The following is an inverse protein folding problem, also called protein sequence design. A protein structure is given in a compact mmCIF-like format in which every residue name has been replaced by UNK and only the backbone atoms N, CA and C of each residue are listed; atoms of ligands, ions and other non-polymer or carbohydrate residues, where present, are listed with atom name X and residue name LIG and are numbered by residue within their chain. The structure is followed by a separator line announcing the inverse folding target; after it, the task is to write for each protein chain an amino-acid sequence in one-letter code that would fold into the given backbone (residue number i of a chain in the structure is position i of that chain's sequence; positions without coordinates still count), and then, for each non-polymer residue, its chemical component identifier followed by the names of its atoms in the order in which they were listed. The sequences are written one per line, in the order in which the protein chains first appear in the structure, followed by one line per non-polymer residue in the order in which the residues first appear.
data_IF_152674112988
#
_entry.id   IF_152674112988
#
_cell.length_a   1.000
_cell.length_b   1.000
_cell.length_c   1.000
_cell.angle_alpha   90.00
_cell.angle_beta   90.00
_cell.angle_gamma   90.00
#
_symmetry.space_group_name_H-M   'P 1'
#
loop_
_entity.id
_entity.type
_entity.pdbx_description
1 polymer ?
#
# COMPACT_ATOMS: atom_id res chain seq x y z
N UNK A 1 -33.03 -15.06 8.65
CA UNK A 1 -31.02 -15.40 8.45
C UNK A 1 -29.79 -14.82 8.94
N UNK A 2 -29.16 -15.05 9.87
CA UNK A 2 -28.05 -14.26 10.57
C UNK A 2 -27.49 -13.13 9.32
N UNK A 3 -26.96 -12.32 8.74
CA UNK A 3 -26.28 -11.47 8.49
C UNK A 3 -24.88 -12.18 8.38
N UNK A 4 -24.45 -12.87 7.82
CA UNK A 4 -22.86 -13.26 7.97
C UNK A 4 -21.97 -12.24 7.01
N UNK A 5 -22.33 -11.34 6.95
CA UNK A 5 -21.46 -10.72 5.48
C UNK A 5 -20.30 -10.28 6.24
N UNK A 6 -20.56 -9.61 7.64
CA UNK A 6 -19.01 -9.03 8.14
C UNK A 6 -18.12 -10.28 8.01
N UNK A 7 -18.38 -11.16 9.16
CA UNK A 7 -17.22 -12.85 8.99
C UNK A 7 -17.09 -12.75 7.75
N UNK A 8 -18.08 -13.18 7.01
CA UNK A 8 -17.22 -13.21 5.08
C UNK A 8 -16.13 -12.43 4.75
N UNK A 9 -15.87 -11.45 5.25
CA UNK A 9 -15.18 -9.60 4.23
C UNK A 9 -14.10 -10.35 5.61
N UNK A 10 -14.04 -10.57 7.29
CA UNK A 10 -12.75 -10.59 7.95
C UNK A 10 -12.18 -11.91 7.33
N UNK A 11 -13.03 -12.93 7.22
CA UNK A 11 -12.18 -14.02 6.55
C UNK A 11 -11.34 -13.85 5.60
N UNK A 12 -11.50 -12.96 4.38
CA UNK A 12 -11.31 -12.30 2.68
C UNK A 12 -10.21 -11.40 3.66
N UNK A 13 -9.96 -10.55 4.48
CA UNK A 13 -8.87 -9.64 4.59
C UNK A 13 -7.98 -10.61 5.70
N UNK A 14 -8.42 -11.29 6.73
CA UNK A 14 -7.47 -12.23 7.44
C UNK A 14 -6.17 -12.49 6.72
N UNK A 15 -6.14 -13.28 5.49
CA UNK A 15 -4.97 -14.21 4.50
C UNK A 15 -4.55 -12.88 3.94
N UNK A 16 -5.00 -11.83 3.32
CA UNK A 16 -4.41 -10.74 2.55
C UNK A 16 -3.87 -9.78 3.84
N UNK A 17 -3.96 -9.72 5.12
CA UNK A 17 -3.50 -8.59 5.56
C UNK A 17 -2.10 -10.02 6.17
N UNK A 18 -1.67 -10.94 6.20
CA UNK A 18 -1.06 -12.46 6.43
C UNK A 18 -0.02 -12.54 5.42
N UNK A 19 -0.51 -12.62 4.36
CA UNK A 19 0.12 -12.48 3.12
C UNK A 19 0.99 -11.10 2.68
N UNK A 20 0.73 -10.12 2.80
CA UNK A 20 1.41 -8.57 3.12
C UNK A 20 2.35 -8.96 4.34
N UNK A 21 2.29 -9.13 5.01
CA UNK A 21 3.14 -9.02 6.36
C UNK A 21 4.43 -9.83 5.95
N UNK A 22 4.16 -11.51 5.84
CA UNK A 22 5.27 -12.39 5.18
C UNK A 22 5.50 -11.85 4.01
N UNK A 23 5.34 -11.22 2.93
CA UNK A 23 6.13 -10.30 1.71
C UNK A 23 6.72 -9.03 2.25
N UNK A 24 6.61 -8.65 2.91
CA UNK A 24 6.93 -7.37 3.68
C UNK A 24 8.20 -7.89 4.44
N UNK A 25 8.20 -8.81 4.90
CA UNK A 25 9.49 -9.04 5.83
C UNK A 25 10.38 -9.38 5.10
N UNK A 26 10.02 -10.36 3.81
CA UNK A 26 11.07 -10.78 2.82
C UNK A 26 11.70 -9.75 2.41
N UNK A 27 11.17 -8.94 1.51
CA UNK A 27 11.70 -7.34 1.07
C UNK A 27 12.27 -6.66 1.75
N UNK A 28 12.12 -6.36 3.25
CA UNK A 28 12.86 -5.95 4.12
C UNK A 28 13.95 -5.99 4.62
N UNK A 29 14.24 -7.79 4.51
CA UNK A 29 15.50 -8.24 4.62
C UNK A 29 16.24 -8.10 3.55
N UNK A 30 16.29 -8.37 2.49
CA UNK A 30 16.45 -7.67 1.43
C UNK A 30 17.13 -6.52 1.21
N UNK A 31 16.46 -5.87 1.32
CA UNK A 31 16.65 -4.09 1.32
C UNK A 31 17.54 -3.48 2.69
N UNK A 32 17.69 -4.64 3.57
CA UNK A 32 18.86 -4.66 4.54
C UNK A 32 20.01 -5.16 3.84
N UNK A 33 19.83 -5.91 3.02
CA UNK A 33 21.48 -6.81 2.85
C UNK A 33 21.83 -5.56 1.74
N UNK A 34 20.74 -5.42 0.69
CA UNK A 34 21.12 -4.32 -0.07
C UNK A 34 21.91 -3.43 0.22
N UNK A 35 21.60 -2.41 1.42
CA UNK A 35 22.31 -1.49 1.99
C UNK A 35 23.79 -1.73 2.57
N UNK A 36 23.30 -3.40 3.35
CA UNK A 36 24.56 -3.19 3.85
C UNK A 36 25.87 -3.87 3.28
N UNK A 37 25.76 -4.19 1.82
CA UNK A 37 26.42 -4.39 0.65
C UNK A 37 27.36 -3.08 0.53
N UNK A 38 26.48 -2.12 0.41
CA UNK A 38 26.20 -0.58 -0.18
C UNK A 38 27.58 0.13 0.73
N UNK A 39 26.93 -0.30 2.02
CA UNK A 39 27.86 0.66 2.91
C UNK A 39 29.39 -0.01 3.17
N UNK A 40 29.67 -1.24 3.07
CA UNK A 40 30.38 -2.27 3.04
C UNK A 40 31.12 -1.54 1.51
N UNK A 41 30.96 -1.62 0.61
CA UNK A 41 31.38 -0.82 -0.60
C UNK A 41 31.74 0.36 -0.49
N UNK A 42 31.48 1.32 0.43
CA UNK A 42 31.86 2.41 0.49
C UNK A 42 33.09 2.28 1.38
N UNK A 43 32.61 1.86 2.37
CA UNK A 43 33.62 1.29 3.17
C UNK A 43 35.41 0.75 2.31
N UNK A 44 35.25 0.02 1.49
CA UNK A 44 36.32 -0.51 0.98
C UNK A 44 36.59 0.21 -0.04
N UNK A 45 36.04 1.74 -0.57
CA UNK A 45 36.66 2.71 -1.81
C UNK A 45 37.26 3.92 -0.99
N UNK A 46 36.85 4.09 0.34
CA UNK A 46 37.48 5.38 0.82
C UNK A 46 38.50 4.56 1.88
N UNK A 47 38.86 3.10 2.06
CA UNK A 47 39.83 2.43 2.23
C UNK A 47 41.00 2.26 1.13
N UNK A 48 41.03 2.39 -0.09
CA UNK A 48 41.91 2.48 -1.31
C UNK A 48 41.68 0.87 -1.69
N UNK A 49 40.73 0.16 -1.40
CA UNK A 49 40.89 -0.96 -1.34
C UNK A 49 40.25 -1.68 -2.66
N UNK A 50 39.12 -1.09 -3.38
CA UNK A 50 38.49 -1.42 -4.68
C UNK A 50 38.35 0.32 -4.87
N UNK A 51 38.10 0.55 -6.61
CA UNK A 51 37.97 1.65 -7.23
C UNK A 51 36.64 1.54 -7.24
N UNK A 52 36.40 2.79 -7.25
CA UNK A 52 34.67 3.31 -7.34
C UNK A 52 34.38 3.31 -8.85
N UNK A 53 35.16 3.35 -9.60
CA UNK A 53 34.89 3.75 -10.91
C UNK A 53 36.27 2.64 -11.94
N UNK A 54 35.76 1.70 -12.77
CA UNK A 54 36.58 0.80 -13.43
C UNK A 54 36.29 1.29 -14.78
N UNK A 55 37.74 0.97 -15.72
CA UNK A 55 37.50 1.25 -16.98
C UNK A 55 37.84 0.29 -17.74
N UNK A 56 37.43 -0.52 -19.07
CA UNK A 56 36.79 -1.50 -19.79
C UNK A 56 38.46 -0.90 -20.80
N UNK A 57 39.73 -1.76 -20.44
CA UNK A 57 40.88 -1.59 -21.08
C UNK A 57 40.81 -1.59 -22.51
N UNK A 58 39.81 -2.22 -23.06
CA UNK A 58 39.40 -2.97 -24.63
C UNK A 58 38.82 -1.50 -25.26
N UNK A 59 37.22 -1.47 -24.65
CA UNK A 59 36.60 -0.86 -25.15
C UNK A 59 36.32 0.67 -25.04
N UNK A 60 37.40 1.24 -23.83
CA UNK A 60 37.43 2.82 -23.22
C UNK A 60 36.43 3.21 -22.35
N UNK A 61 35.55 2.18 -21.73
CA UNK A 61 33.56 2.07 -21.09
C UNK A 61 34.14 2.34 -19.61
N UNK A 62 34.01 3.34 -18.95
CA UNK A 62 34.03 3.82 -17.85
C UNK A 62 32.81 3.30 -16.92
N UNK A 63 32.69 2.09 -16.31
CA UNK A 63 31.86 2.03 -14.96
C UNK A 63 31.60 2.01 -13.76
N UNK A 64 30.79 3.22 -13.07
CA UNK A 64 30.61 3.17 -11.94
C UNK A 64 30.29 2.22 -10.87
N UNK A 65 30.99 1.59 -10.32
CA UNK A 65 30.77 -0.06 -9.41
C UNK A 65 29.90 0.88 -8.59
N UNK A 66 29.73 1.96 -7.96
CA UNK A 66 28.86 2.41 -7.10
C UNK A 66 27.59 2.38 -7.83
N UNK A 67 26.81 2.48 -8.60
CA UNK A 67 25.74 2.69 -9.25
C UNK A 67 25.34 1.41 -9.61
N UNK A 68 25.74 0.37 -9.67
CA UNK A 68 25.52 -1.19 -9.38
C UNK A 68 25.35 -1.68 -8.75
N UNK A 69 26.12 -1.47 -7.42
CA UNK A 69 25.77 -1.98 -6.17
C UNK A 69 24.57 -0.81 -5.33
N UNK A 70 24.05 0.29 -5.86
CA UNK A 70 22.75 1.03 -5.20
C UNK A 70 22.06 0.69 -6.11
N UNK A 71 21.54 -0.09 -6.90
CA UNK A 71 20.70 -0.84 -8.03
C UNK A 71 19.60 -1.76 -7.12
N UNK A 72 20.58 -2.46 -6.41
CA UNK A 72 20.25 -3.18 -6.03
C UNK A 72 19.24 -3.45 -4.39
N UNK A 73 19.68 -1.89 -4.03
CA UNK A 73 18.74 -1.09 -3.20
C UNK A 73 17.99 -0.84 -3.54
N UNK A 74 17.48 0.03 -5.02
CA UNK A 74 17.00 0.73 -5.20
C UNK A 74 15.71 -0.32 -5.75
N UNK A 75 16.04 -1.49 -6.22
CA UNK A 75 15.21 -2.56 -6.75
C UNK A 75 14.60 -3.39 -5.90
N UNK A 76 15.37 -3.23 -4.26
CA UNK A 76 14.47 -3.80 -3.43
C UNK A 76 13.57 -2.79 -2.69
N UNK A 77 13.59 -1.76 -2.97
CA UNK A 77 13.16 -0.25 -2.62
C UNK A 77 11.57 -0.39 -3.34
N UNK A 78 11.69 -0.69 -4.45
CA UNK A 78 10.50 -0.58 -6.03
C UNK A 78 9.55 -1.89 -5.86
N UNK A 79 10.33 -2.79 -5.36
CA UNK A 79 9.79 -3.76 -5.05
C UNK A 79 8.93 -3.77 -3.62
N UNK A 80 9.41 -3.37 -2.60
CA UNK A 80 8.78 -2.91 -1.60
C UNK A 80 7.65 -1.98 -2.19
N UNK A 81 8.12 -0.71 -2.81
CA UNK A 81 6.46 -0.52 -2.51
C UNK A 81 5.57 -0.87 -3.85
N UNK A 82 5.93 -1.70 -5.36
CA UNK A 82 5.19 -2.60 -5.91
C UNK A 82 4.03 -3.26 -4.87
N UNK A 83 4.67 -4.19 -4.08
CA UNK A 83 4.13 -4.96 -2.82
C UNK A 83 2.91 -4.26 -1.83
N UNK A 84 3.10 -2.86 -1.66
CA UNK A 84 2.44 -1.86 -0.55
C UNK A 84 0.70 -1.99 -1.98
N UNK A 85 1.44 -1.05 -2.81
CA UNK A 85 0.62 -1.25 -3.87
C UNK A 85 -0.30 -2.16 -4.65
N UNK A 86 0.13 -3.35 -4.62
CA UNK A 86 -0.43 -4.70 -4.61
C UNK A 86 -1.55 -4.46 -3.89
N UNK A 87 -1.41 -4.76 -2.94
CA UNK A 87 -2.14 -4.74 -2.01
C UNK A 87 -3.28 -3.90 -1.41
N UNK A 88 -2.89 -2.47 -1.55
CA UNK A 88 -3.74 -1.48 -1.71
C UNK A 88 -4.92 -1.81 -2.38
N UNK A 89 -4.64 -2.39 -3.70
CA UNK A 89 -5.69 -3.07 -4.95
C UNK A 89 -6.56 -3.80 -4.19
N UNK A 90 -5.79 -5.05 -3.69
CA UNK A 90 -6.49 -6.25 -3.55
C UNK A 90 -7.07 -5.70 -1.95
N UNK A 91 -6.88 -5.43 -1.10
CA UNK A 91 -8.19 -4.16 0.19
C UNK A 91 -9.14 -3.87 -0.77
N UNK A 92 -9.19 -2.59 -1.47
CA UNK A 92 -9.97 -2.15 -2.12
C UNK A 92 -11.51 -3.42 -3.30
N UNK A 93 -10.27 -3.88 -3.77
CA UNK A 93 -11.53 -5.21 -3.99
C UNK A 93 -11.99 -6.13 -3.19
N UNK A 94 -11.59 -6.22 -2.18
CA UNK A 94 -12.36 -6.65 -1.33
C UNK A 94 -13.56 -6.32 -0.80
N UNK A 95 -13.02 -5.09 -0.58
CA UNK A 95 -14.09 -3.92 -0.30
C UNK A 95 -15.44 -3.97 -1.07
N UNK A 96 -15.14 -3.61 -2.03
CA UNK A 96 -15.97 -3.39 -3.78
C UNK A 96 -16.85 -4.93 -3.45
N UNK A 97 -16.68 -6.13 -3.50
CA UNK A 97 -17.16 -7.32 -3.63
C UNK A 97 -17.96 -7.47 -2.33
N UNK A 98 -17.54 -7.48 -1.34
CA UNK A 98 -18.34 -7.33 0.10
C UNK A 98 -19.53 -6.16 -0.03
N UNK A 99 -19.30 -4.98 -0.71
CA UNK A 99 -20.64 -4.39 -0.82
C UNK A 99 -21.19 -4.45 -1.42
N UNK A 100 -20.87 -5.09 -2.78
CA UNK A 100 -22.03 -5.60 -3.60
C UNK A 100 -22.64 -6.89 -3.16
N UNK A 101 -22.26 -7.87 -2.53
CA UNK A 101 -22.94 -8.94 -1.79
C UNK A 101 -23.96 -8.16 -0.90
N UNK A 102 -23.54 -7.23 0.31
CA UNK A 102 -24.17 -6.81 1.12
C UNK A 102 -25.25 -5.87 0.49
N UNK A 103 -25.45 -5.63 -0.82
CA UNK A 103 -26.41 -4.32 -1.66
C UNK A 103 -27.18 -5.29 -2.32
N UNK A 104 -26.87 -7.02 -2.99
CA UNK A 104 -27.50 -7.68 -3.81
C UNK A 104 -27.07 -6.63 -5.38
N UNK A 105 -25.89 -5.89 -5.64
CA UNK A 105 -25.80 -5.32 -6.66
C UNK A 105 -25.30 -5.95 -7.25
N UNK A 106 -24.76 -5.89 -8.92
CA UNK A 106 -24.13 -6.29 -9.54
C UNK A 106 -22.91 -5.49 -9.82
N UNK A 107 -22.65 -4.49 -9.51
CA UNK A 107 -21.40 -3.95 -9.75
C UNK A 107 -21.58 -2.62 -8.15
N UNK A 108 -20.10 -2.15 -8.26
CA UNK A 108 -19.77 -1.47 -7.06
C UNK A 108 -20.04 -0.20 -7.72
N UNK A 109 -21.37 0.64 -6.74
CA UNK A 109 -21.20 2.22 -7.50
C UNK A 109 -20.90 3.02 -5.90
N UNK A 110 -19.46 3.46 -5.77
CA UNK A 110 -18.99 4.04 -4.43
C UNK A 110 -20.03 4.83 -3.86
N UNK A 111 -20.77 6.06 -4.55
CA UNK A 111 -21.91 7.00 -4.20
C UNK A 111 -23.06 6.78 -4.05
N UNK A 112 -23.74 5.62 -4.18
CA UNK A 112 -24.31 5.02 -3.64
C UNK A 112 -24.81 4.46 -2.65
N UNK A 113 -23.05 3.19 -2.60
CA UNK A 113 -23.02 1.70 -1.65
C UNK A 113 -23.15 3.02 -0.49
N UNK A 114 -22.15 3.89 -0.05
CA UNK A 114 -22.27 4.45 1.27
C UNK A 114 -23.48 4.93 2.22
N UNK A 115 -24.43 5.34 0.96
CA UNK A 115 -25.79 5.74 1.52
C UNK A 115 -26.18 4.81 1.87
N UNK A 116 -26.87 3.81 1.17
CA UNK A 116 -27.57 2.70 1.32
C UNK A 116 -26.76 1.40 2.34
N UNK A 117 -25.47 1.70 2.47
CA UNK A 117 -25.03 1.13 3.57
C UNK A 117 -25.30 2.06 5.37
N UNK A 118 -25.34 3.27 5.25
CA UNK A 118 -25.46 3.68 6.34
C UNK A 118 -26.85 3.98 6.53
N UNK A 119 -28.02 3.95 5.68
CA UNK A 119 -29.22 3.28 6.13
C UNK A 119 -29.96 2.34 6.80
N UNK A 120 -28.70 1.11 6.12
CA UNK A 120 -28.80 -0.09 6.84
C UNK A 120 -28.23 -0.21 8.68
N UNK A 121 -27.45 1.20 8.61
CA UNK A 121 -27.10 0.83 10.46
C UNK A 121 -25.66 1.05 10.26
N UNK A 122 -24.65 0.78 8.91
CA UNK A 122 -23.32 0.00 8.85
C UNK A 122 -22.49 1.55 9.27
N UNK A 123 -21.38 1.68 10.47
CA UNK A 123 -20.60 2.75 10.89
C UNK A 123 -19.61 2.77 9.50
N UNK A 124 -19.85 3.82 8.32
CA UNK A 124 -19.36 4.30 6.77
C UNK A 124 -17.94 4.81 7.50
N UNK A 125 -16.92 5.05 7.42
CA UNK A 125 -15.91 5.69 7.05
C UNK A 125 -15.86 5.90 5.77
N UNK A 126 -16.63 6.69 5.45
CA UNK A 126 -16.52 7.69 4.08
C UNK A 126 -15.52 8.20 3.33
N UNK A 127 -14.29 9.09 4.50
CA UNK A 127 -13.48 9.77 4.08
C UNK A 127 -11.97 9.09 4.14
N UNK A 128 -12.15 7.52 4.48
CA UNK A 128 -10.59 7.10 4.77
C UNK A 128 -11.08 5.58 3.54
N UNK A 129 -12.67 5.72 3.32
CA UNK A 129 -12.78 4.40 2.00
C UNK A 129 -12.49 4.98 0.78
N UNK A 130 -12.88 6.25 0.84
CA UNK A 130 -12.49 7.05 -0.09
C UNK A 130 -11.01 7.54 -0.52
N UNK A 131 -10.39 7.94 0.21
CA UNK A 131 -8.56 7.63 0.23
C UNK A 131 -8.32 6.01 -0.46
N UNK A 132 -8.70 4.77 0.35
CA UNK A 132 -8.44 3.32 -0.38
C UNK A 132 -8.58 3.82 -1.98
N UNK A 133 -9.89 3.76 -2.27
CA UNK A 133 -10.74 4.33 -3.46
C UNK A 133 -9.55 5.04 -4.55
N UNK A 134 -9.37 6.23 -4.07
CA UNK A 134 -8.15 7.28 -5.04
C UNK A 134 -7.01 6.33 -4.97
N UNK A 135 -6.56 5.99 -4.25
CA UNK A 135 -5.06 5.24 -4.29
C UNK A 135 -5.27 3.94 -5.21
N UNK A 136 -5.96 3.27 -4.76
CA UNK A 136 -6.63 2.31 -6.28
C UNK A 136 -6.89 2.39 -7.73
N UNK A 137 -7.36 3.78 -7.69
CA UNK A 137 -7.43 4.49 -8.71
C UNK A 137 -6.22 5.28 -9.53
N UNK A 138 -5.24 5.68 -8.30
CA UNK A 138 -3.94 6.16 -8.59
C UNK A 138 -3.08 4.61 -9.62
N UNK A 139 -3.49 3.90 -8.68
CA UNK A 139 -2.72 2.15 -9.48
C UNK A 139 -3.02 1.99 -10.76
N UNK A 140 -4.13 1.92 -10.18
CA UNK A 140 -4.77 0.95 -12.02
C UNK A 140 -4.69 2.12 -13.16
N UNK A 141 -4.98 3.21 -12.97
CA UNK A 141 -5.39 4.06 -13.89
C UNK A 141 -5.06 5.42 -14.47
N UNK A 142 -3.82 5.74 -13.16
CA UNK A 142 -2.90 7.25 -12.96
C UNK A 142 -4.04 7.70 -13.10
N UNK A 143 -4.99 7.83 -11.96
CA UNK A 143 -5.60 9.08 -12.20
C UNK A 143 -5.21 9.89 -10.97
N UNK A 144 -5.20 11.38 -11.34
CA UNK A 144 -4.79 12.44 -10.74
C UNK A 144 -5.96 12.85 -9.23
N UNK A 145 -6.92 12.14 -8.95
CA UNK A 145 -7.82 12.37 -8.13
C UNK A 145 -7.26 12.64 -6.66
N UNK A 146 -6.37 11.69 -6.42
CA UNK A 146 -5.62 11.67 -5.62
C UNK A 146 -4.71 12.87 -4.97
N UNK A 147 -4.13 13.61 -5.88
CA UNK A 147 -3.62 14.92 -6.03
C UNK A 147 -4.36 16.02 -5.24
N UNK A 148 -5.37 16.02 -5.88
CA UNK A 148 -6.38 17.16 -5.54
C UNK A 148 -6.72 16.88 -4.02
N UNK A 149 -6.67 15.60 -3.14
CA UNK A 149 -7.34 15.62 -1.98
C UNK A 149 -6.19 14.79 -0.71
N UNK A 150 -5.51 13.84 -1.50
CA UNK A 150 -4.26 13.26 -0.29
C UNK A 150 -2.88 13.48 -0.96
N UNK A 151 -2.79 14.65 -1.22
CA UNK A 151 -1.24 15.17 -1.48
C UNK A 151 -0.32 14.45 -0.86
N UNK A 152 -0.19 14.60 0.45
CA UNK A 152 0.97 13.57 1.94
C UNK A 152 0.54 12.11 1.20
N UNK A 153 0.14 11.17 0.23
CA UNK A 153 0.30 10.05 -0.41
C UNK A 153 1.46 10.45 -1.21
N UNK A 154 1.38 11.18 -1.88
CA UNK A 154 2.07 11.28 -3.18
C UNK A 154 3.14 12.43 -2.93
N UNK A 155 4.45 11.59 -3.43
CA UNK A 155 5.66 12.63 -2.95
C UNK A 155 6.50 12.92 -4.12
N UNK A 156 6.64 14.45 -3.87
CA UNK A 156 6.76 15.33 -4.79
C UNK A 156 8.18 16.02 -4.43
N UNK A 157 9.08 15.79 -3.51
CA UNK A 157 10.17 16.08 -3.11
C UNK A 157 10.78 14.81 -3.09
N UNK A 158 10.32 13.80 -2.45
CA UNK A 158 11.76 12.54 -2.46
C UNK A 158 11.20 11.18 -2.85
N UNK A 159 11.61 11.33 -3.61
CA UNK A 159 11.86 9.34 -4.20
C UNK A 159 13.08 9.52 -3.11
N UNK A 160 12.72 9.12 -1.86
CA UNK A 160 13.87 8.43 -0.72
C UNK A 160 15.00 7.64 -1.01
N UNK A 161 15.81 8.36 -1.99
CA UNK A 161 16.88 7.38 -1.67
C UNK A 161 17.57 8.45 -0.75
N UNK A 162 18.03 7.46 0.38
CA UNK A 162 17.94 7.66 1.95
C UNK A 162 19.33 8.28 1.58
N UNK A 163 19.63 9.55 2.15
CA UNK A 163 20.95 9.98 2.51
C UNK A 163 22.25 8.99 2.75
N UNK A 164 22.51 8.45 1.80
CA UNK A 164 24.04 7.82 1.62
C UNK A 164 24.68 8.94 1.85
N UNK A 165 25.87 8.66 2.90
CA UNK A 165 26.76 9.90 3.13
C UNK A 165 27.97 10.47 2.08
N UNK A 166 27.48 9.43 0.96
CA UNK A 166 28.19 9.88 -0.37
C UNK A 166 27.28 10.99 -1.33
N UNK A 167 28.03 11.72 -2.01
CA UNK A 167 27.39 12.66 -2.78
C UNK A 167 27.29 11.96 -3.98
N UNK A 168 26.27 11.64 -4.42
CA UNK A 168 25.16 11.03 -5.29
C UNK A 168 24.86 12.46 -5.74
N UNK A 169 25.81 12.93 -7.10
CA UNK A 169 24.96 13.97 -7.71
C UNK A 169 23.81 14.22 -8.12
N UNK A 170 23.18 14.78 -6.85
CA UNK A 170 21.64 15.36 -6.65
C UNK A 170 21.34 14.83 -8.23
N UNK A 171 20.55 14.32 -8.62
CA UNK A 171 19.83 14.47 -9.85
C UNK A 171 18.84 15.76 -10.01
N UNK A 172 19.16 16.59 -10.57
CA UNK A 172 18.79 18.12 -10.63
C UNK A 172 18.02 18.32 -11.14
N UNK A 173 16.48 17.50 -11.31
CA UNK A 173 15.87 17.19 -11.39
C UNK A 173 14.61 16.46 -11.02
N UNK A 174 14.45 17.07 -9.80
CA UNK A 174 13.15 16.58 -9.10
C UNK A 174 12.28 18.08 -9.54
N UNK A 175 11.86 17.81 -10.86
CA UNK A 175 10.94 18.86 -11.02
C UNK A 175 9.88 18.84 -10.02
N UNK A 176 9.60 20.29 -9.39
CA UNK A 176 8.57 20.03 -8.28
C UNK A 176 7.33 19.57 -8.82
N UNK A 177 6.24 18.60 -8.17
CA UNK A 177 5.34 18.21 -8.80
C UNK A 177 4.24 19.32 -8.91
N UNK A 178 4.04 20.13 -10.08
CA UNK A 178 3.00 20.78 -10.36
C UNK A 178 1.86 20.16 -11.24
N UNK A 179 0.46 20.16 -11.17
CA UNK A 179 -0.12 19.48 -11.81
C UNK A 179 -0.33 19.34 -13.49
N UNK A 180 0.33 20.23 -14.13
CA UNK A 180 0.83 20.21 -15.59
C UNK A 180 2.69 19.44 -15.86
N UNK A 181 3.26 19.40 -14.62
CA UNK A 181 4.62 18.74 -14.70
C UNK A 181 4.70 17.19 -14.94
N UNK A 182 3.58 16.43 -14.58
CA UNK A 182 3.44 14.98 -14.51
C UNK A 182 2.09 14.79 -15.09
N UNK A 183 2.15 15.03 -16.29
CA UNK A 183 0.88 14.60 -16.81
C UNK A 183 1.09 12.76 -17.10
N UNK A 184 0.89 12.03 -16.10
CA UNK A 184 1.11 10.59 -16.39
C UNK A 184 2.33 10.02 -15.90
N UNK A 185 2.15 10.05 -14.59
CA UNK A 185 3.35 9.18 -13.82
C UNK A 185 2.55 9.16 -12.21
N UNK A 186 1.59 9.32 -11.94
CA UNK A 186 1.21 9.04 -10.47
C UNK A 186 1.19 8.07 -9.60
N UNK A 187 1.58 6.91 -10.35
CA UNK A 187 1.96 6.00 -9.91
C UNK A 187 3.12 5.59 -9.11
N UNK A 188 3.82 6.36 -10.53
CA UNK A 188 5.55 6.68 -9.63
C UNK A 188 5.51 7.35 -8.07
N UNK A 189 5.13 8.69 -8.68
CA UNK A 189 4.32 9.51 -7.76
C UNK A 189 4.05 9.24 -6.09
N UNK A 190 3.31 7.91 -6.28
CA UNK A 190 2.27 7.70 -5.09
C UNK A 190 3.50 7.23 -3.93
N UNK A 191 3.69 7.35 -3.06
CA UNK A 191 4.72 6.94 -1.94
C UNK A 191 3.69 6.12 -0.89
N UNK A 192 3.40 4.68 -0.70
CA UNK A 192 2.83 4.34 0.35
C UNK A 192 3.41 3.46 1.44
N UNK A 193 3.43 3.89 2.39
CA UNK A 193 4.00 3.50 3.97
C UNK A 193 2.98 2.77 4.58
N UNK A 194 3.97 1.22 4.94
CA UNK A 194 3.11 0.17 5.63
C UNK A 194 2.13 0.77 6.55
N UNK A 195 2.06 1.73 7.21
CA UNK A 195 1.16 2.56 7.87
C UNK A 195 -0.30 2.62 7.61
N UNK A 196 0.09 3.41 6.09
CA UNK A 196 -1.38 3.14 5.02
C UNK A 196 -2.28 1.84 4.61
N UNK A 197 -1.15 0.92 4.31
CA UNK A 197 -1.83 -0.57 4.57
C UNK A 197 -2.71 -1.17 5.56
N UNK A 198 -1.83 -0.73 6.97
CA UNK A 198 -2.39 -0.94 8.15
C UNK A 198 -3.98 -0.63 8.52
N UNK A 199 -3.81 0.82 8.00
CA UNK A 199 -5.29 1.87 7.89
C UNK A 199 -6.18 1.29 6.94
N UNK A 200 -6.05 0.98 5.72
CA UNK A 200 -6.55 0.44 5.39
C UNK A 200 -7.27 -0.95 5.37
N UNK A 201 -6.33 -1.88 5.78
CA UNK A 201 -7.45 -3.12 6.64
C UNK A 201 -7.81 -2.54 7.63
N UNK A 202 -7.95 -1.67 8.11
CA UNK A 202 -9.00 -1.20 9.68
C UNK A 202 -9.87 -0.41 9.23
N UNK A 203 -9.52 0.23 8.04
CA UNK A 203 -10.92 1.08 7.65
C UNK A 203 -11.98 0.31 6.78
N UNK A 204 -11.97 -0.64 6.62
CA UNK A 204 -12.41 -1.63 5.84
C UNK A 204 -13.36 -2.13 6.78
N UNK A 205 -12.51 -3.10 7.94
CA UNK A 205 -13.13 -3.57 8.70
C UNK A 205 -14.10 -2.64 10.04
N UNK A 206 -13.64 -1.58 9.69
CA UNK A 206 -14.47 -0.69 10.97
C UNK A 206 -15.59 -0.64 10.24
N UNK A 207 -15.58 -0.04 8.71
CA UNK A 207 -16.55 0.37 8.33
C UNK A 207 -17.93 -1.09 8.15
N UNK A 208 -17.18 -2.14 7.88
CA UNK A 208 -18.45 -3.01 7.62
C UNK A 208 -18.90 -3.81 9.16
N UNK A 209 -18.68 -3.14 10.23
CA UNK A 209 -18.65 -4.14 11.72
C UNK A 209 -20.39 -4.11 11.93
N UNK A 210 -21.27 -4.77 12.30
CA UNK A 210 -22.63 -5.25 12.32
C UNK A 210 -22.99 -3.94 12.90
N UNK A 211 -24.24 -3.29 12.99
CA UNK A 211 -25.19 -2.60 13.89
C UNK A 211 -24.34 -2.87 15.08
N UNK A 212 -24.41 -1.95 15.97
CA UNK A 212 -24.74 -1.93 17.43
C UNK A 212 -25.74 -2.99 18.16
N UNK A 213 -25.42 -3.77 18.98
CA UNK A 213 -26.30 -4.44 19.61
C UNK A 213 -26.52 -6.13 18.66
N UNK A 214 -26.85 -5.98 17.09
CA UNK A 214 -27.00 -7.71 16.62
C UNK A 214 -25.63 -8.57 17.06
N UNK A 215 -24.78 -8.15 17.65
CA UNK A 215 -24.08 -9.40 18.31
C UNK A 215 -24.74 -9.94 19.16
N UNK A 216 -25.46 -8.82 20.34
CA UNK A 216 -25.76 -8.92 21.70
C UNK A 216 -26.80 -9.78 21.01
N UNK A 217 -28.17 -9.44 20.41
CA UNK A 217 -29.47 -10.26 20.17
C UNK A 217 -28.66 -11.37 19.55
N UNK A 218 -27.73 -11.75 18.63
CA UNK A 218 -27.75 -13.24 18.22
C UNK A 218 -27.18 -13.94 19.68
N UNK A 219 -26.19 -13.41 20.37
CA UNK A 219 -26.37 -14.13 21.42
C UNK A 219 -27.61 -14.36 22.54
N UNK A 220 -28.06 -13.59 22.60
CA UNK A 220 -29.85 -13.84 23.38
C UNK A 220 -29.98 -14.99 22.59
N UNK A 221 -30.45 -14.55 21.54
CA UNK A 221 -31.18 -15.65 20.69
C UNK A 221 -30.53 -17.05 20.73
N UNK A 222 -29.01 -17.12 20.84
CA UNK A 222 -28.42 -18.58 20.85
C UNK A 222 -28.89 -19.15 21.87
N UNK A 223 -28.72 -18.12 23.08
CA UNK A 223 -29.18 -18.78 24.71
C UNK A 223 -30.44 -19.06 25.04
N UNK A 224 -31.36 -18.41 24.38
CA UNK A 224 -33.10 -18.67 24.53
C UNK A 224 -33.24 -20.28 23.54
N UNK A 225 -32.51 -20.23 22.42
CA UNK A 225 -32.53 -21.70 21.72
C UNK A 225 -31.99 -22.75 22.56
N UNK A 226 -30.58 -22.69 23.42
CA UNK A 226 -30.13 -23.65 24.20
C UNK A 226 -30.80 -23.65 25.03
N UNK A 227 -31.85 -23.46 25.59
CA UNK A 227 -32.04 -23.61 27.02
C UNK A 227 -33.60 -24.34 26.91
N UNK A 228 -33.58 -25.55 27.03
CA UNK A 228 -35.02 -26.67 26.91
C UNK A 228 -35.91 -25.85 27.94
N UNK A 229 -37.19 -25.22 26.67
CA UNK A 229 -38.38 -25.09 27.47
C UNK A 229 -38.83 -26.63 28.52
N UNK A 230 -39.08 -26.71 29.84
CA UNK A 230 -39.69 -27.66 30.57
C UNK A 230 -40.81 -27.12 30.57
#
# INVERSE_FOLDING_TARGET
MADLTYFMLNFALEPIWGAYKAGKEALTAQYVVAVKKYDEFLAEVKAGEVDAVWEDEETGQVFDHGEYVLADQLIAESALQSHRQAFAIMIHHVWEKHVCYALKAPEYQCNKAYGELTKKGWPIDKPRLERLRMTANVIKHESAELYDHHREMLDANELHVFESGLPLKKRKTIKTISKEGLRGNWLEALNLTDDDIADFIDTVRKSALPPKGLIQRWRQQAEDEATPQK
#
